data_IF_192907834785
#
_entry.id   IF_192907834785
#
_cell.length_a   1.000
_cell.length_b   1.000
_cell.length_c   1.000
_cell.angle_alpha   90.00
_cell.angle_beta   90.00
_cell.angle_gamma   90.00
#
_symmetry.space_group_name_H-M   'P 1'
#
loop_
_entity.id
_entity.type
_entity.pdbx_description
1 polymer ?
#
# COMPACT_ATOMS: atom_id res chain seq x y z
N UNK A 1 0.85 5.57 -3.44
CA UNK A 1 1.93 6.50 -3.63
C UNK A 1 2.20 7.03 -2.40
N UNK A 2 2.70 6.88 -0.51
CA UNK A 2 3.36 7.52 0.27
C UNK A 2 4.74 6.49 -0.41
N UNK A 3 5.11 5.80 -0.48
CA UNK A 3 6.08 4.71 -1.19
C UNK A 3 7.18 5.48 -2.18
N UNK A 4 6.81 6.24 -2.81
CA UNK A 4 7.72 6.79 -3.69
C UNK A 4 8.00 8.10 -2.92
N UNK A 5 7.10 8.34 -2.85
CA UNK A 5 7.24 10.07 -1.41
C UNK A 5 8.35 10.11 -1.05
N UNK A 6 8.33 8.92 0.10
CA UNK A 6 9.55 8.49 1.44
C UNK A 6 10.87 8.18 0.45
N UNK A 7 10.98 8.09 -0.21
CA UNK A 7 12.62 8.03 -1.35
C UNK A 7 13.57 8.52 -0.61
N UNK A 8 13.94 10.00 -0.21
CA UNK A 8 14.57 10.56 -0.05
C UNK A 8 14.89 9.92 1.58
N UNK A 9 14.06 10.46 2.69
CA UNK A 9 13.90 9.75 3.45
C UNK A 9 14.30 8.60 3.82
N UNK A 10 14.29 7.60 3.20
CA UNK A 10 15.22 6.31 3.05
C UNK A 10 16.35 6.29 3.18
N UNK A 11 16.43 6.96 2.48
CA UNK A 11 18.60 6.82 1.66
C UNK A 11 19.12 7.58 2.70
N UNK A 12 18.21 8.40 4.24
CA UNK A 12 18.95 8.92 4.47
C UNK A 12 18.79 7.93 6.19
N UNK A 13 17.97 6.87 6.06
CA UNK A 13 18.36 5.92 7.62
C UNK A 13 19.35 5.48 7.19
N UNK A 14 19.74 5.48 8.75
CA UNK A 14 20.86 3.96 8.76
C UNK A 14 20.58 3.04 8.54
N UNK A 15 21.81 2.10 8.35
CA UNK A 15 21.89 0.92 7.52
C UNK A 15 21.01 0.14 8.53
N UNK A 16 20.30 -0.75 8.76
CA UNK A 16 19.62 -1.99 9.42
C UNK A 16 20.12 -3.31 8.76
N UNK A 17 19.68 -4.02 9.61
CA UNK A 17 20.12 -5.88 9.05
C UNK A 17 18.67 -6.24 8.25
N UNK A 18 18.87 -6.65 7.43
CA UNK A 18 17.90 -7.70 6.17
C UNK A 18 17.63 -9.01 6.49
N UNK A 19 16.17 -9.00 7.04
CA UNK A 19 15.43 -10.16 7.48
C UNK A 19 14.68 -10.68 6.24
N UNK A 20 14.24 -9.58 5.07
CA UNK A 20 13.60 -10.24 4.40
C UNK A 20 13.96 -10.51 3.03
N UNK A 21 13.60 -10.87 2.16
CA UNK A 21 14.13 -11.50 0.17
C UNK A 21 14.03 -10.20 -0.34
N UNK A 22 13.69 -9.26 -0.16
CA UNK A 22 13.58 -7.46 -0.74
C UNK A 22 13.19 -6.51 0.64
N UNK A 23 14.42 -6.30 1.41
CA UNK A 23 14.09 -5.18 2.26
C UNK A 23 14.50 -3.53 1.35
N UNK A 24 14.08 -2.68 2.01
CA UNK A 24 14.21 -1.39 1.64
C UNK A 24 15.73 -0.90 2.12
N UNK A 25 16.73 -1.05 1.21
CA UNK A 25 17.93 -0.75 1.51
C UNK A 25 18.19 -1.18 -0.03
N UNK A 26 19.77 -1.73 0.08
CA UNK A 26 20.09 -2.24 -1.63
C UNK A 26 19.15 -2.62 -2.34
N UNK A 27 18.37 -3.78 -2.23
CA UNK A 27 17.22 -4.28 -3.12
C UNK A 27 16.31 -3.48 -3.70
N UNK A 28 15.71 -2.17 -3.06
CA UNK A 28 14.49 -1.96 -3.65
C UNK A 28 14.62 -0.10 -3.32
N UNK A 29 15.96 0.42 -4.26
CA UNK A 29 15.92 1.72 -4.50
C UNK A 29 15.19 2.25 -5.51
N UNK A 30 14.32 3.42 -5.62
CA UNK A 30 13.65 4.49 -6.09
C UNK A 30 14.64 5.43 -6.77
N UNK A 31 14.42 6.02 -7.63
CA UNK A 31 15.14 7.21 -8.26
C UNK A 31 14.06 8.19 -6.95
N UNK A 32 14.72 9.20 -6.53
CA UNK A 32 14.36 10.47 -5.59
C UNK A 32 13.46 11.16 -5.75
N UNK A 33 14.13 11.20 -7.44
CA UNK A 33 12.94 12.21 -8.41
C UNK A 33 12.22 11.29 -9.62
N UNK A 34 10.84 11.31 -8.90
CA UNK A 34 10.39 9.90 -9.56
C UNK A 34 8.82 10.45 -10.17
N UNK A 35 8.50 10.95 -11.24
CA UNK A 35 7.42 11.17 -11.79
C UNK A 35 6.01 10.29 -12.43
N UNK A 36 6.46 9.00 -11.42
CA UNK A 36 5.89 7.91 -12.12
C UNK A 36 4.60 7.86 -10.69
N UNK A 37 3.89 8.01 -11.18
CA UNK A 37 2.48 7.33 -9.72
C UNK A 37 1.82 6.24 -10.43
N UNK A 38 1.80 5.74 -9.45
CA UNK A 38 0.62 4.37 -9.24
C UNK A 38 -0.92 5.26 -8.98
N UNK A 39 -2.04 4.28 -9.00
CA UNK A 39 -3.15 5.23 -9.24
C UNK A 39 -3.85 4.62 -8.28
N UNK A 40 -3.09 3.47 -7.84
CA UNK A 40 -3.98 2.50 -6.62
C UNK A 40 -5.08 1.36 -7.30
N UNK A 41 -5.30 2.08 -8.21
CA UNK A 41 -6.24 0.58 -8.65
C UNK A 41 -6.43 -0.52 -8.97
N UNK A 42 -6.51 -1.55 -8.34
CA UNK A 42 -6.64 -2.93 -8.80
C UNK A 42 -6.48 -3.00 -10.15
N UNK A 43 -5.28 -3.94 -10.45
CA UNK A 43 -4.65 -4.20 -11.85
C UNK A 43 -5.99 -5.41 -12.59
N UNK A 44 -6.73 -5.90 -11.63
CA UNK A 44 -7.73 -7.13 -12.02
C UNK A 44 -9.17 -6.39 -11.34
N UNK A 45 -9.80 -6.49 -12.03
CA UNK A 45 -11.41 -6.31 -11.80
C UNK A 45 -11.55 -7.56 -10.84
N UNK A 46 -12.50 -7.17 -10.13
CA UNK A 46 -12.99 -8.37 -9.04
C UNK A 46 -13.59 -8.91 -9.22
N UNK A 47 -14.20 -10.41 -9.65
CA UNK A 47 -14.78 -10.81 -10.23
C UNK A 47 -16.41 -10.64 -9.37
N UNK A 48 -17.41 -10.40 -10.39
CA UNK A 48 -18.65 -9.48 -9.57
C UNK A 48 -19.25 -11.24 -8.86
N UNK A 49 -19.41 -12.34 -8.80
CA UNK A 49 -19.56 -13.13 -8.74
C UNK A 49 -19.07 -13.70 -7.23
N UNK A 50 -17.80 -13.32 -6.78
CA UNK A 50 -17.08 -13.80 -5.68
C UNK A 50 -16.91 -12.44 -4.84
N UNK A 51 -17.22 -11.46 -4.89
CA UNK A 51 -17.66 -9.84 -4.24
C UNK A 51 -18.53 -10.36 -2.65
N UNK A 52 -18.07 -10.35 -1.74
CA UNK A 52 -18.95 -10.40 -0.86
C UNK A 52 -19.99 -9.48 -1.29
N UNK A 53 -21.62 -10.05 -1.13
CA UNK A 53 -22.65 -9.23 -1.36
C UNK A 53 -22.36 -7.78 -0.02
N UNK A 54 -22.35 -6.75 -0.03
CA UNK A 54 -22.36 -5.69 0.88
C UNK A 54 -23.73 -6.20 1.88
N UNK A 55 -22.74 -6.05 2.98
CA UNK A 55 -24.07 -6.00 3.86
C UNK A 55 -24.41 -5.10 4.41
N UNK A 56 -25.51 -4.73 3.91
CA UNK A 56 -25.89 -3.88 4.82
C UNK A 56 -26.79 -3.98 5.95
N UNK A 57 -25.52 -3.58 7.14
CA UNK A 57 -25.54 -3.50 9.34
C UNK A 57 -26.73 -2.25 9.13
N UNK A 58 -28.03 -2.73 8.95
CA UNK A 58 -29.21 -1.87 9.78
C UNK A 58 -28.51 -1.53 11.21
N UNK A 59 -28.19 -0.18 11.04
CA UNK A 59 -28.16 0.88 12.62
C UNK A 59 -29.48 1.17 13.16
N UNK A 60 -30.42 -0.02 13.53
CA UNK A 60 -31.15 -0.16 14.00
C UNK A 60 -31.49 -1.08 15.48
N UNK A 61 -31.30 -0.55 16.65
CA UNK A 61 -31.22 -1.45 17.71
C UNK A 61 -30.28 -0.41 18.86
N UNK A 62 -30.09 0.34 19.70
CA UNK A 62 -29.73 0.94 20.89
C UNK A 62 -30.25 2.10 21.54
N UNK A 63 -31.89 2.35 21.28
CA UNK A 63 -32.14 2.83 22.52
C UNK A 63 -33.07 1.98 23.19
N UNK A 64 -32.67 1.75 24.48
CA UNK A 64 -33.81 1.72 25.88
C UNK A 64 -32.74 1.78 26.58
#
# INVERSE_FOLDING_TARGET
RLLYLAEYKRRQSAPGVKVTKKNFGRDRRYPIVNRFRDEGRPSVRPDAAIAPAQSQGGAERFEE
#
